data_IF_330467299889
#
_entry.id   IF_330467299889
#
_cell.length_a   1.000
_cell.length_b   1.000
_cell.length_c   1.000
_cell.angle_alpha   90.00
_cell.angle_beta   90.00
_cell.angle_gamma   90.00
#
_symmetry.space_group_name_H-M   'P 1'
#
loop_
_entity.id
_entity.type
_entity.pdbx_description
1 polymer ?
#
# COMPACT_ATOMS: atom_id res chain seq x y z
N UNK A 1 -9.82 -55.57 -46.50
CA UNK A 1 -9.31 -54.91 -45.66
C UNK A 1 -8.99 -53.66 -45.68
N UNK A 2 -9.56 -52.29 -45.36
CA UNK A 2 -9.29 -51.44 -44.69
C UNK A 2 -9.47 -50.59 -43.43
N UNK A 3 -8.45 -50.65 -43.17
CA UNK A 3 -8.05 -49.99 -41.89
C UNK A 3 -7.96 -48.60 -41.58
N UNK A 4 -9.29 -48.18 -41.50
CA UNK A 4 -9.38 -46.86 -40.84
C UNK A 4 -8.72 -46.36 -39.94
N UNK A 5 -7.68 -45.45 -39.93
CA UNK A 5 -6.63 -44.95 -39.10
C UNK A 5 -7.28 -43.48 -38.78
N UNK A 6 -8.01 -43.68 -37.13
CA UNK A 6 -8.80 -42.18 -36.40
C UNK A 6 -7.87 -41.88 -35.95
N UNK A 7 -7.06 -40.40 -36.75
CA UNK A 7 -6.12 -39.45 -35.84
C UNK A 7 -7.13 -38.53 -34.91
N UNK A 8 -6.91 -39.00 -33.27
CA UNK A 8 -8.10 -38.03 -32.20
C UNK A 8 -6.67 -36.87 -32.50
N UNK A 9 -6.76 -35.52 -32.70
CA UNK A 9 -5.97 -34.53 -32.62
C UNK A 9 -6.53 -33.64 -31.25
N UNK A 10 -5.89 -34.50 -30.34
CA UNK A 10 -6.19 -32.99 -28.85
C UNK A 10 -5.44 -32.06 -29.10
N UNK A 11 -6.24 -30.97 -29.26
CA UNK A 11 -5.68 -30.00 -29.46
C UNK A 11 -5.75 -29.31 -27.93
N UNK A 12 -4.95 -28.71 -27.64
CA UNK A 12 -4.65 -28.73 -25.51
C UNK A 12 -4.65 -26.84 -25.97
N UNK A 13 -5.65 -26.35 -25.69
CA UNK A 13 -6.14 -25.43 -25.06
C UNK A 13 -5.28 -24.96 -24.24
N UNK A 14 -3.69 -24.22 -24.92
CA UNK A 14 -3.63 -23.48 -23.44
C UNK A 14 -3.81 -22.20 -23.00
N UNK A 15 -4.60 -21.95 -22.10
CA UNK A 15 -5.43 -21.23 -21.62
C UNK A 15 -4.36 -20.30 -20.54
N UNK A 16 -3.86 -19.27 -21.15
CA UNK A 16 -2.88 -18.43 -21.03
C UNK A 16 -3.54 -17.70 -20.04
N UNK A 17 -2.50 -17.79 -18.19
CA UNK A 17 -3.43 -18.07 -17.18
C UNK A 17 -2.90 -16.33 -17.26
N UNK A 18 -3.72 -15.13 -17.50
CA UNK A 18 -4.20 -14.23 -17.34
C UNK A 18 -3.99 -13.96 -15.89
N UNK A 19 -1.90 -13.31 -15.65
CA UNK A 19 -2.19 -12.65 -14.58
C UNK A 19 -3.09 -12.10 -13.86
N UNK A 20 -3.53 -12.41 -12.67
CA UNK A 20 -4.81 -12.18 -11.72
C UNK A 20 -4.02 -10.10 -11.18
N UNK A 21 -3.98 -9.49 -11.90
CA UNK A 21 -3.01 -8.45 -11.58
C UNK A 21 -4.95 -6.88 -11.50
N UNK A 22 -3.88 -6.48 -10.02
CA UNK A 22 -5.08 -5.27 -9.90
C UNK A 22 -4.74 -4.14 -11.18
N UNK A 23 -5.89 -3.54 -11.02
CA UNK A 23 -5.62 -2.56 -11.99
C UNK A 23 -4.86 -1.15 -11.49
N UNK A 24 -5.11 -1.16 -9.81
CA UNK A 24 -4.16 0.15 -9.07
C UNK A 24 -4.26 -0.01 -7.60
N UNK A 25 -2.93 0.34 -7.48
CA UNK A 25 -2.66 -0.15 -6.20
C UNK A 25 -2.43 1.65 -5.79
N UNK A 26 -3.29 1.42 -4.57
CA UNK A 26 -2.75 3.18 -3.85
C UNK A 26 -1.52 3.01 -2.38
N UNK A 27 -0.44 3.32 -3.16
CA UNK A 27 0.16 3.32 -1.23
C UNK A 27 0.17 4.07 -0.66
N UNK A 28 0.06 4.67 0.68
CA UNK A 28 0.62 5.27 1.50
C UNK A 28 1.33 4.87 2.68
N UNK A 29 2.46 5.83 3.65
CA UNK A 29 2.95 5.53 4.52
C UNK A 29 1.30 5.29 6.02
N UNK A 30 1.80 4.73 7.37
CA UNK A 30 1.32 4.67 8.62
C UNK A 30 1.21 6.61 8.78
N UNK A 31 0.28 6.70 9.59
CA UNK A 31 -0.36 7.95 10.45
C UNK A 31 1.18 8.27 11.51
N UNK A 32 1.13 9.89 11.97
CA UNK A 32 2.32 10.03 12.97
C UNK A 32 1.53 8.66 14.21
N UNK A 33 2.51 8.27 14.58
CA UNK A 33 1.77 7.68 15.71
C UNK A 33 2.32 8.05 17.31
N UNK A 34 1.56 7.35 18.40
CA UNK A 34 2.48 7.78 19.76
C UNK A 34 3.26 7.17 20.13
N UNK A 35 2.77 5.62 19.66
CA UNK A 35 3.43 4.05 19.89
C UNK A 35 3.46 3.47 19.14
N UNK A 36 4.20 1.95 19.24
CA UNK A 36 3.83 1.10 18.56
C UNK A 36 2.22 0.65 18.03
N UNK A 37 1.76 0.84 19.06
CA UNK A 37 -0.26 0.53 19.09
C UNK A 37 -1.00 1.50 18.57
N UNK A 38 -0.88 2.41 18.55
CA UNK A 38 -1.72 3.24 17.72
C UNK A 38 -1.40 5.05 17.49
N UNK A 39 -1.91 6.14 16.95
CA UNK A 39 -1.97 7.32 16.08
C UNK A 39 -1.02 7.91 17.26
N UNK A 40 -0.65 9.41 17.19
CA UNK A 40 -0.63 10.44 18.37
C UNK A 40 -2.09 11.41 17.56
N UNK A 41 -2.56 12.15 18.30
CA UNK A 41 -3.01 13.50 17.68
C UNK A 41 -2.92 14.03 16.45
N UNK A 42 -1.89 14.03 15.95
CA UNK A 42 -1.64 14.63 14.41
C UNK A 42 -1.98 13.39 13.28
N UNK A 43 -1.73 12.44 13.75
CA UNK A 43 -1.58 11.14 13.17
C UNK A 43 -3.46 10.84 13.14
N UNK A 44 -4.30 11.36 14.25
CA UNK A 44 -5.60 10.70 14.36
C UNK A 44 -6.56 12.04 13.47
N UNK A 45 -6.15 13.42 13.07
CA UNK A 45 -6.52 14.25 12.52
C UNK A 45 -5.81 13.65 10.98
N UNK A 46 -4.64 13.17 10.32
CA UNK A 46 -4.69 12.99 9.17
C UNK A 46 -5.58 12.08 8.86
N UNK A 47 -5.89 10.69 9.54
CA UNK A 47 -6.45 9.63 9.72
C UNK A 47 -7.68 10.36 8.63
N UNK A 48 -8.37 11.62 10.08
CA UNK A 48 -9.66 12.23 9.38
C UNK A 48 -9.80 12.97 8.48
N UNK A 49 -8.30 13.40 7.87
CA UNK A 49 -8.46 14.30 6.93
C UNK A 49 -8.45 13.69 6.07
N UNK A 50 -7.28 12.18 5.01
CA UNK A 50 -7.62 11.56 4.40
C UNK A 50 -9.00 10.62 4.07
N UNK A 51 -9.80 10.49 4.86
CA UNK A 51 -10.89 9.79 4.92
C UNK A 51 -11.75 11.03 4.33
N UNK A 52 -11.80 12.26 4.82
CA UNK A 52 -12.61 13.32 4.16
C UNK A 52 -12.23 13.93 2.53
N UNK A 53 -11.20 13.81 2.48
CA UNK A 53 -10.67 14.44 1.55
C UNK A 53 -10.33 13.77 -0.09
N UNK A 54 -9.85 11.89 0.47
CA UNK A 54 -8.95 11.48 -0.61
C UNK A 54 -9.65 10.41 -0.96
N UNK A 55 -9.63 9.49 0.58
CA UNK A 55 -10.41 8.08 0.52
C UNK A 55 -11.73 7.57 0.76
N UNK A 56 -12.33 8.58 1.60
CA UNK A 56 -13.42 8.14 1.94
C UNK A 56 -15.01 8.57 0.72
N UNK A 57 -15.77 7.89 0.74
CA UNK A 57 -17.29 7.33 0.08
C UNK A 57 -17.33 9.30 -0.62
N UNK A 58 -17.35 9.98 0.20
CA UNK A 58 -17.60 11.69 0.25
C UNK A 58 -16.21 12.65 -0.09
N UNK A 59 -15.67 11.73 -0.33
CA UNK A 59 -14.36 12.73 -0.50
C UNK A 59 -14.46 13.92 -1.43
N UNK A 60 -13.20 15.30 -0.63
CA UNK A 60 -13.66 16.16 -1.65
C UNK A 60 -13.00 15.96 -3.18
N UNK A 61 -11.72 15.38 -2.92
CA UNK A 61 -10.77 15.11 -3.81
C UNK A 61 -10.31 13.80 -3.62
N UNK A 62 -11.78 13.09 -4.35
CA UNK A 62 -11.72 11.52 -4.31
C UNK A 62 -10.95 10.80 -5.30
N UNK A 63 -10.23 10.08 -4.60
CA UNK A 63 -8.92 9.62 -5.89
C UNK A 63 -9.54 8.18 -6.86
N UNK A 64 -10.49 7.69 -6.14
CA UNK A 64 -11.41 6.87 -7.09
C UNK A 64 -12.50 7.62 -8.14
N UNK A 65 -11.99 6.81 -9.17
CA UNK A 65 -12.99 7.46 -10.45
C UNK A 65 -14.29 7.26 -10.25
N UNK A 66 -15.22 8.31 -10.58
CA UNK A 66 -16.66 8.24 -10.54
C UNK A 66 -16.79 7.83 -9.17
N UNK A 67 -15.95 8.02 -8.35
CA UNK A 67 -16.74 8.11 -6.88
C UNK A 67 -17.32 6.68 -6.51
N UNK A 68 -16.47 5.17 -7.14
CA UNK A 68 -16.98 4.27 -6.93
C UNK A 68 -15.76 3.75 -5.99
N UNK A 69 -16.28 2.84 -4.81
CA UNK A 69 -15.28 2.67 -3.49
C UNK A 69 -14.11 1.86 -4.19
N UNK A 70 -13.20 1.80 -3.45
CA UNK A 70 -12.05 0.83 -3.71
C UNK A 70 -12.51 -0.22 -3.56
N UNK A 71 -12.11 -1.66 -4.22
CA UNK A 71 -12.28 -2.63 -4.08
C UNK A 71 -11.70 -3.40 -2.36
N UNK A 72 -10.45 -3.05 -1.86
CA UNK A 72 -10.38 -3.68 -0.51
C UNK A 72 -9.33 -2.03 0.11
N UNK A 73 -9.43 -1.95 1.17
CA UNK A 73 -8.49 -1.35 2.40
C UNK A 73 -7.52 -2.20 2.89
N UNK A 74 -5.97 -2.34 2.79
CA UNK A 74 -5.40 -3.04 3.50
C UNK A 74 -4.30 -2.58 4.30
N UNK A 75 -3.78 -3.24 5.46
CA UNK A 75 -2.89 -2.40 6.83
C UNK A 75 -2.23 -3.84 6.99
N UNK A 76 -1.09 -3.16 7.86
CA UNK A 76 0.15 -3.95 8.14
C UNK A 76 0.20 -4.15 9.57
N UNK A 77 0.22 -2.88 10.40
CA UNK A 77 0.19 -2.50 11.92
C UNK A 77 -0.99 -1.96 12.03
N UNK A 78 -1.21 -2.01 13.58
CA UNK A 78 -2.28 -1.73 14.27
C UNK A 78 -2.20 0.05 14.21
N UNK A 79 -1.51 0.57 14.11
CA UNK A 79 -1.55 2.03 13.49
C UNK A 79 -1.49 2.50 11.82
N UNK A 80 -1.33 1.61 11.37
CA UNK A 80 -1.48 1.46 9.43
C UNK A 80 -3.44 1.11 9.85
N UNK A 81 -3.82 0.81 10.63
CA UNK A 81 -4.99 -0.18 10.69
C UNK A 81 -6.12 0.80 10.85
N UNK A 82 -5.35 1.91 12.27
CA UNK A 82 -5.66 2.94 12.43
C UNK A 82 -6.47 4.09 11.82
N UNK A 83 -5.14 4.53 10.82
CA UNK A 83 -5.38 4.99 9.79
C UNK A 83 -6.18 5.08 8.68
N UNK A 84 -6.49 4.14 8.35
CA UNK A 84 -7.38 3.47 7.20
C UNK A 84 -8.47 3.46 7.40
N UNK A 85 -8.87 3.01 8.97
CA UNK A 85 -10.54 2.56 9.03
C UNK A 85 -11.55 3.89 8.89
N UNK A 86 -11.14 4.76 9.21
CA UNK A 86 -12.20 6.10 8.72
C UNK A 86 -12.72 5.90 7.29
N UNK A 87 -11.73 5.89 6.68
CA UNK A 87 -11.80 5.73 4.70
C UNK A 87 -12.98 4.38 4.73
N UNK A 88 -12.26 2.99 5.26
CA UNK A 88 -13.46 2.06 5.22
C UNK A 88 -14.09 2.25 5.34
N UNK A 89 -14.60 2.80 6.78
CA UNK A 89 -16.00 3.08 7.02
C UNK A 89 -17.32 3.40 6.68
N UNK A 90 -16.16 5.12 6.01
CA UNK A 90 -17.17 5.80 5.24
C UNK A 90 -17.69 4.87 3.69
N UNK A 91 -17.00 3.89 3.37
CA UNK A 91 -17.56 2.97 2.35
C UNK A 91 -18.31 1.28 3.10
N UNK A 92 -18.62 1.28 4.28
CA UNK A 92 -18.92 0.29 4.63
C UNK A 92 -18.16 -1.11 4.56
N UNK A 93 -16.90 -0.58 4.03
CA UNK A 93 -15.85 -2.11 4.28
C UNK A 93 -15.14 -1.94 5.57
N UNK A 94 -14.63 -3.56 5.38
CA UNK A 94 -13.59 -4.16 6.42
C UNK A 94 -12.21 -3.17 5.82
N UNK A 95 -11.11 -3.53 6.97
CA UNK A 95 -9.97 -3.66 6.37
C UNK A 95 -9.19 -4.89 6.34
N UNK A 96 -8.62 -5.24 5.23
CA UNK A 96 -8.00 -6.25 5.86
C UNK A 96 -6.53 -6.55 6.21
N UNK A 97 -6.14 -6.85 7.40
CA UNK A 97 -5.06 -6.77 7.93
C UNK A 97 -4.21 -7.73 8.04
N UNK A 98 -2.53 -7.65 6.99
CA UNK A 98 -1.84 -8.45 7.18
C UNK A 98 -0.81 -8.46 8.71
N UNK A 99 -1.25 -8.84 9.66
CA UNK A 99 -0.96 -8.30 10.90
C UNK A 99 0.66 -8.90 11.29
N UNK A 100 1.68 -7.89 11.75
CA UNK A 100 2.56 -7.38 12.54
C UNK A 100 2.25 -6.87 13.48
N UNK A 101 2.02 -7.79 14.57
CA UNK A 101 1.87 -6.93 15.98
C UNK A 101 3.02 -6.69 16.61
N UNK A 102 3.06 -5.84 17.58
CA UNK A 102 3.96 -5.34 18.58
C UNK A 102 4.30 -6.50 19.44
N UNK A 103 4.77 -6.65 20.23
CA UNK A 103 5.21 -7.88 21.02
C UNK A 103 6.52 -7.23 21.93
N UNK A 104 6.32 -7.13 23.46
CA UNK A 104 7.32 -7.32 24.23
C UNK A 104 8.40 -8.01 23.75
N UNK A 105 9.65 -7.74 24.53
CA UNK A 105 10.90 -8.26 24.09
C UNK A 105 11.76 -8.67 22.90
N UNK A 106 10.87 -8.06 21.59
CA UNK A 106 11.36 -8.37 20.46
C UNK A 106 12.28 -7.61 19.87
N UNK A 107 13.68 -7.76 19.05
CA UNK A 107 14.44 -6.90 18.68
C UNK A 107 13.85 -6.04 17.40
N UNK A 108 14.42 -5.54 17.22
CA UNK A 108 13.99 -4.48 15.98
C UNK A 108 14.51 -5.80 14.81
N UNK A 109 15.49 -6.30 14.73
CA UNK A 109 15.95 -7.28 13.52
C UNK A 109 14.88 -8.25 13.70
N UNK A 110 13.89 -8.85 14.38
CA UNK A 110 12.95 -9.65 14.75
C UNK A 110 11.44 -9.11 14.45
N UNK A 111 11.52 -7.90 14.37
CA UNK A 111 10.44 -7.23 14.13
C UNK A 111 10.43 -7.43 12.64
N UNK A 112 11.83 -6.76 12.13
CA UNK A 112 11.66 -6.40 10.42
C UNK A 112 11.46 -8.24 9.75
N UNK A 113 11.98 -9.43 10.00
CA UNK A 113 11.67 -10.21 9.52
C UNK A 113 10.32 -10.57 9.11
N UNK A 114 9.71 -10.15 10.69
CA UNK A 114 8.12 -10.51 11.11
C UNK A 114 7.25 -9.43 9.72
N UNK A 115 7.68 -8.24 9.85
CA UNK A 115 7.00 -7.50 8.67
C UNK A 115 7.32 -7.76 7.51
N UNK A 116 8.60 -8.14 7.06
CA UNK A 116 8.97 -8.82 6.17
C UNK A 116 8.45 -9.66 5.06
N UNK A 117 7.83 -10.88 5.55
CA UNK A 117 7.10 -11.92 5.66
C UNK A 117 5.68 -11.60 5.06
N UNK A 118 5.27 -10.47 6.32
CA UNK A 118 3.75 -9.90 5.77
C UNK A 118 3.91 -8.85 4.45
N UNK A 119 4.82 -8.33 4.54
CA UNK A 119 5.40 -7.93 3.44
C UNK A 119 4.94 -9.07 1.73
N UNK A 120 6.11 -9.61 1.92
CA UNK A 120 5.94 -10.80 0.95
C UNK A 120 4.39 -11.02 0.62
N UNK A 121 3.68 -11.79 2.06
CA UNK A 121 2.80 -11.99 1.88
C UNK A 121 1.50 -11.31 1.10
N UNK A 122 1.05 -10.36 1.52
CA UNK A 122 0.22 -8.55 0.91
C UNK A 122 0.60 -8.74 -0.39
N UNK A 123 1.96 -8.31 -0.84
CA UNK A 123 2.05 -8.45 -2.00
C UNK A 123 2.05 -9.52 -3.37
N UNK A 124 2.60 -10.27 -2.70
CA UNK A 124 1.94 -11.53 -3.54
C UNK A 124 0.65 -12.12 -3.73
N UNK A 125 -0.50 -11.85 -2.48
CA UNK A 125 -1.68 -11.97 -2.57
C UNK A 125 -2.30 -11.03 -3.93
N UNK A 126 -2.08 -9.77 -3.38
CA UNK A 126 -3.14 -8.98 -3.98
C UNK A 126 -2.13 -8.73 -5.87
N UNK A 127 -1.01 -9.39 -6.53
CA UNK A 127 -0.54 -9.46 -7.07
C UNK A 127 -0.89 -10.61 -7.90
N UNK A 128 -1.10 -11.35 -7.56
CA UNK A 128 -1.48 -12.76 -8.16
C UNK A 128 -2.94 -13.68 -8.13
N UNK A 129 -3.70 -13.09 -6.45
CA UNK A 129 -5.04 -13.57 -6.28
C UNK A 129 -5.63 -13.68 -7.18
N UNK A 130 -6.87 -14.13 -8.12
CA UNK A 130 -7.90 -14.17 -8.96
C UNK A 130 -8.99 -13.02 -8.40
N UNK A 131 -8.89 -12.58 -6.97
CA UNK A 131 -9.77 -11.91 -6.46
C UNK A 131 -9.35 -9.99 -6.45
N UNK A 132 -8.38 -9.97 -6.69
CA UNK A 132 -7.51 -8.60 -7.20
C UNK A 132 -7.44 -8.51 -8.87
N UNK A 133 -7.84 -9.13 -9.04
CA UNK A 133 -7.52 -8.61 -10.75
C UNK A 133 -8.49 -7.50 -11.19
N UNK A 134 -8.46 -7.31 -11.95
CA UNK A 134 -8.43 -5.21 -12.69
C UNK A 134 -9.21 -4.37 -11.01
N UNK A 135 -8.91 -4.80 -10.25
CA UNK A 135 -9.30 -4.52 -8.46
C UNK A 135 -8.90 -2.76 -8.07
N UNK A 136 -9.13 -2.17 -7.84
CA UNK A 136 -8.39 -0.84 -7.03
C UNK A 136 -8.00 -1.45 -5.50
N UNK A 137 -7.25 -1.13 -5.23
CA UNK A 137 -6.58 -1.21 -3.61
C UNK A 137 -6.50 -0.55 -2.83
N UNK A 138 -6.37 -0.24 -1.80
CA UNK A 138 -5.68 0.66 -1.05
C UNK A 138 -4.44 0.12 0.40
N UNK A 139 -3.26 0.39 0.12
CA UNK A 139 -2.89 -0.08 0.88
C UNK A 139 -1.75 0.71 1.81
N UNK A 140 -1.93 0.71 3.15
CA UNK A 140 -1.30 1.59 4.46
C UNK A 140 -0.41 0.80 5.09
N UNK A 141 0.73 1.16 4.74
CA UNK A 141 2.06 0.68 5.38
C UNK A 141 3.10 0.94 6.02
N UNK A 142 3.74 0.19 6.67
CA UNK A 142 5.43 0.96 7.44
C UNK A 142 6.07 1.29 6.26
N UNK A 143 6.77 3.14 6.39
CA UNK A 143 7.62 3.38 5.57
C UNK A 143 8.83 2.42 4.93
N UNK A 144 9.78 2.57 5.91
CA UNK A 144 10.25 1.25 5.47
C UNK A 144 10.55 -0.04 4.48
N UNK A 145 9.11 -0.36 5.08
CA UNK A 145 8.87 -1.43 4.12
C UNK A 145 7.82 -1.02 2.69
N UNK A 146 7.73 0.40 2.53
CA UNK A 146 7.36 0.57 1.67
C UNK A 146 8.19 0.77 0.31
N UNK A 147 9.39 1.56 0.41
CA UNK A 147 10.76 1.74 0.25
C UNK A 147 11.88 1.26 1.20
N UNK A 148 13.32 0.87 1.16
CA UNK A 148 14.22 1.36 2.35
C UNK A 148 15.31 0.74 1.12
N UNK A 149 16.31 1.08 0.74
CA UNK A 149 17.70 0.91 0.35
C UNK A 149 18.17 0.44 1.46
N UNK A 150 18.18 0.73 3.10
CA UNK A 150 19.10 -0.07 4.24
C UNK A 150 18.22 -0.82 4.50
N UNK A 151 17.13 -1.53 4.33
CA UNK A 151 16.39 -2.44 4.96
C UNK A 151 16.76 -3.70 4.09
N UNK A 152 16.86 -3.37 2.60
CA UNK A 152 16.89 -3.74 1.38
C UNK A 152 18.73 -4.37 1.52
N UNK A 153 19.47 -4.06 1.96
CA UNK A 153 20.45 -4.18 2.31
C UNK A 153 21.11 -5.35 3.17
N UNK A 154 19.98 -4.93 4.02
CA UNK A 154 19.97 -5.91 5.14
C UNK A 154 19.35 -7.31 4.79
N UNK A 155 19.04 -7.53 4.02
CA UNK A 155 18.42 -8.92 3.45
C UNK A 155 18.72 -9.32 1.73
N UNK A 156 19.84 -9.23 1.48
CA UNK A 156 20.20 -9.64 0.31
C UNK A 156 19.87 -10.85 -0.10
N UNK A 157 19.57 -10.88 -1.66
CA UNK A 157 18.50 -12.08 -2.30
C UNK A 157 16.88 -12.08 -1.79
N UNK A 158 16.43 -11.29 -1.03
CA UNK A 158 14.93 -11.08 -1.03
C UNK A 158 14.49 -9.91 -1.02
N UNK A 159 13.56 -10.17 -1.84
CA UNK A 159 12.71 -8.43 -2.27
C UNK A 159 11.74 -8.41 -0.84
N UNK A 160 12.01 -7.31 -0.40
CA UNK A 160 11.43 -7.02 1.16
C UNK A 160 10.58 -5.85 1.18
N UNK A 161 10.47 -4.91 0.36
CA UNK A 161 9.59 -3.91 -0.09
C UNK A 161 8.41 -3.58 -0.78
N UNK A 162 7.38 -3.07 -0.62
CA UNK A 162 6.71 -2.79 -1.97
C UNK A 162 7.26 -2.82 -3.40
N UNK A 163 7.96 -1.69 -3.01
CA UNK A 163 9.11 -1.03 -4.27
C UNK A 163 9.46 -2.58 -4.94
N UNK A 164 10.42 -3.25 -3.82
CA UNK A 164 10.73 -4.84 -5.06
C UNK A 164 9.56 -4.99 -5.36
N UNK A 165 8.71 -5.49 -4.70
CA UNK A 165 7.73 -6.70 -4.72
C UNK A 165 6.19 -6.22 -5.75
N UNK A 166 6.25 -4.84 -5.76
CA UNK A 166 5.18 -4.63 -6.82
C UNK A 166 6.16 -4.01 -8.18
N UNK A 167 7.11 -4.63 -8.46
CA UNK A 167 8.11 -3.95 -9.62
C UNK A 167 8.18 -2.69 -9.96
N UNK A 168 8.05 -2.14 -8.88
CA UNK A 168 8.25 -0.24 -8.63
C UNK A 168 9.25 0.12 -9.95
N UNK A 169 10.51 -0.43 -9.89
CA UNK A 169 11.88 0.11 -10.26
C UNK A 169 11.57 0.22 -11.97
N UNK A 170 10.67 -0.82 -12.42
CA UNK A 170 10.36 -0.31 -13.81
C UNK A 170 9.88 1.13 -14.31
N UNK A 171 9.98 2.38 -12.98
CA UNK A 171 9.90 3.86 -13.42
C UNK A 171 11.00 4.48 -12.62
N UNK A 172 12.01 4.68 -13.32
CA UNK A 172 13.15 5.89 -12.88
C UNK A 172 12.54 6.71 -11.94
N UNK A 173 11.37 7.32 -11.52
CA UNK A 173 11.08 8.20 -10.99
C UNK A 173 10.69 7.68 -9.81
N UNK A 174 10.64 6.86 -9.40
CA UNK A 174 10.19 6.00 -8.11
C UNK A 174 11.65 5.97 -7.04
N UNK A 175 11.47 6.55 -6.34
CA UNK A 175 12.65 7.36 -5.27
C UNK A 175 12.79 5.58 -4.30
N UNK A 176 14.38 5.11 -4.33
CA UNK A 176 14.67 4.35 -3.72
C UNK A 176 14.27 3.94 -2.18
N UNK A 177 14.17 4.83 -1.93
CA UNK A 177 13.76 4.88 -0.09
C UNK A 177 12.24 6.04 0.41
N UNK A 178 11.58 5.61 1.06
CA UNK A 178 10.67 6.64 1.75
C UNK A 178 11.22 7.14 2.87
N UNK A 179 11.10 8.31 2.70
CA UNK A 179 11.98 9.44 3.70
C UNK A 179 10.75 9.19 5.19
N UNK A 180 11.63 8.85 6.19
CA UNK A 180 11.27 9.11 7.58
C UNK A 180 9.97 10.19 7.96
N UNK A 181 10.22 11.34 7.24
CA UNK A 181 9.84 12.50 7.39
C UNK A 181 8.67 12.64 6.34
N UNK A 182 7.71 11.84 5.63
CA UNK A 182 7.35 12.16 4.39
C UNK A 182 6.05 11.51 4.58
N UNK A 183 4.89 11.97 5.36
CA UNK A 183 3.63 11.51 5.89
C UNK A 183 2.17 12.00 4.89
N UNK A 184 2.79 12.90 3.96
CA UNK A 184 1.70 13.23 3.72
C UNK A 184 1.63 12.97 1.36
N UNK A 185 1.98 11.77 1.37
CA UNK A 185 2.04 11.29 0.03
C UNK A 185 1.65 9.77 -0.19
N UNK A 186 0.73 10.01 -1.36
CA UNK A 186 0.77 8.66 -1.87
C UNK A 186 1.46 7.95 -3.51
N UNK A 187 1.60 6.85 -3.46
CA UNK A 187 2.25 6.51 -4.36
C UNK A 187 0.81 5.80 -5.34
N UNK A 188 0.16 6.32 -6.05
CA UNK A 188 -0.59 5.73 -7.34
C UNK A 188 0.20 4.67 -8.54
N UNK A 189 -0.27 3.15 -8.45
CA UNK A 189 0.38 2.34 -9.30
C UNK A 189 -0.65 1.99 -10.20
N UNK A 190 -0.39 2.16 -11.06
CA UNK A 190 -1.19 1.19 -12.13
C UNK A 190 -0.32 0.12 -12.76
N UNK A 191 -1.25 -0.93 -13.26
CA UNK A 191 -1.03 -1.97 -14.21
C UNK A 191 -2.19 -2.20 -15.15
N UNK A 192 -1.28 -2.56 -16.63
CA UNK A 192 -2.06 -3.33 -17.80
C UNK A 192 -2.71 -4.58 -17.17
N UNK A 193 -3.78 -4.99 -18.06
CA UNK A 193 -4.23 -6.10 -17.83
C UNK A 193 -3.23 -7.89 -18.29
N UNK A 194 -3.02 -8.02 -17.08
CA UNK A 194 -2.19 -8.93 -17.18
C UNK A 194 -0.81 -8.87 -17.18
N UNK A 195 -0.45 -7.61 -16.69
CA UNK A 195 1.08 -7.73 -16.47
C UNK A 195 1.12 -7.08 -15.36
N UNK A 196 2.42 -7.54 -14.33
CA UNK A 196 2.88 -7.50 -13.13
C UNK A 196 4.04 -6.35 -12.94
N UNK A 197 4.23 -5.64 -14.49
CA UNK A 197 5.22 -4.81 -14.36
C UNK A 197 4.00 -3.32 -14.35
N UNK A 198 4.05 -2.11 -13.73
CA UNK A 198 3.08 -1.17 -13.64
C UNK A 198 3.54 -0.12 -15.15
N UNK A 199 2.23 0.28 -15.66
CA UNK A 199 2.12 0.93 -16.46
C UNK A 199 1.91 2.39 -16.04
N UNK A 200 1.57 2.70 -14.98
CA UNK A 200 1.83 3.98 -14.67
C UNK A 200 2.49 4.48 -12.83
N UNK A 201 3.27 5.05 -12.76
CA UNK A 201 3.47 5.43 -11.67
C UNK A 201 3.48 7.02 -11.35
N UNK A 202 2.61 7.62 -10.11
CA UNK A 202 2.67 9.08 -9.22
C UNK A 202 3.01 8.88 -7.94
N UNK A 203 3.72 9.87 -7.59
CA UNK A 203 3.81 10.23 -6.19
C UNK A 203 3.07 11.74 -6.04
N UNK A 204 1.82 11.43 -5.23
CA UNK A 204 0.69 12.79 -5.46
C UNK A 204 1.34 12.94 -4.36
N UNK A 205 1.18 14.72 -3.88
CA UNK A 205 1.42 14.99 -2.61
C UNK A 205 -0.46 15.10 -2.01
N UNK A 206 -0.50 14.91 -0.69
CA UNK A 206 -1.59 15.02 0.15
C UNK A 206 -1.99 16.47 0.60
N UNK A 207 -2.80 17.24 -0.02
CA UNK A 207 -3.18 18.96 0.98
C UNK A 207 -4.29 18.82 1.40
N UNK A 208 -4.41 19.18 2.47
CA UNK A 208 -5.70 18.92 3.01
C UNK A 208 -5.91 20.58 3.21
N UNK A 209 -7.42 20.65 2.99
CA UNK A 209 -8.05 22.05 3.04
C UNK A 209 -9.00 21.87 4.38
N UNK A 210 -9.32 23.03 4.72
CA UNK A 210 -9.90 22.93 5.99
C UNK A 210 -11.06 22.32 6.44
N UNK A 211 -11.09 21.87 7.63
CA UNK A 211 -10.44 22.45 9.05
C UNK A 211 -9.21 21.34 9.06
N UNK A 212 -8.80 20.99 7.99
CA UNK A 212 -7.91 19.89 8.37
C UNK A 212 -5.75 20.49 7.67
N UNK A 213 -6.71 21.54 7.59
CA UNK A 213 -5.33 22.78 6.92
C UNK A 213 -4.21 22.87 7.89
N UNK A 214 -4.40 22.41 9.38
CA UNK A 214 -3.13 22.65 10.37
C UNK A 214 -2.30 21.43 10.49
N UNK A 215 -3.30 19.83 9.49
CA UNK A 215 -2.33 18.44 9.77
C UNK A 215 -1.22 18.94 8.99
N UNK A 216 0.34 18.62 9.80
CA UNK A 216 1.78 18.84 8.83
C UNK A 216 1.85 18.32 7.52
N UNK A 217 2.11 18.92 7.02
CA UNK A 217 3.16 18.61 5.82
C UNK A 217 3.80 19.24 5.38
N UNK A 218 5.08 18.39 4.41
CA UNK A 218 6.19 19.02 3.99
C UNK A 218 6.43 18.28 2.48
N UNK A 219 7.67 19.15 1.71
CA UNK A 219 8.06 18.65 0.19
C UNK A 219 9.03 17.00 0.38
N UNK A 220 9.20 16.96 0.01
CA UNK A 220 9.48 15.20 -0.42
C UNK A 220 11.00 15.36 0.15
N UNK A 221 11.49 14.63 0.96
CA UNK A 221 12.72 14.74 1.45
C UNK A 221 13.37 16.08 2.34
N UNK A 222 11.95 16.77 2.78
CA UNK A 222 12.07 17.92 4.29
C UNK A 222 11.40 17.26 5.25
N UNK A 223 12.22 17.88 6.04
CA UNK A 223 10.98 17.48 7.59
C UNK A 223 10.16 18.17 7.98
N UNK A 224 9.07 17.85 8.85
CA UNK A 224 7.37 18.01 9.25
C UNK A 224 7.52 19.19 10.17
N UNK A 225 6.81 19.76 10.22
CA UNK A 225 7.07 20.81 11.63
C UNK A 225 5.48 20.83 12.14
N UNK A 226 6.08 20.05 13.42
CA UNK A 226 4.79 19.39 14.63
C UNK A 226 4.79 20.71 15.76
N UNK A 227 3.47 20.79 16.03
CA UNK A 227 3.15 21.19 17.36
C UNK A 227 4.07 20.78 18.55
N UNK A 228 4.64 22.17 19.39
CA UNK A 228 5.79 21.38 20.44
C UNK A 228 4.98 20.27 21.02
N UNK A 229 3.62 20.04 21.41
CA UNK A 229 3.24 18.91 22.43
C UNK A 229 2.72 17.89 21.85
N UNK A 230 2.90 17.59 20.59
CA UNK A 230 2.36 16.81 19.33
C UNK A 230 2.15 14.73 20.19
N UNK A 231 3.13 14.85 21.08
CA UNK A 231 3.57 13.53 22.00
C UNK A 231 3.58 11.91 20.47
N UNK A 232 3.60 12.84 19.23
CA UNK A 232 4.31 11.66 18.41
C UNK A 232 5.52 11.38 18.58
N UNK A 233 5.56 10.51 18.23
CA UNK A 233 7.24 9.68 18.14
C UNK A 233 7.89 10.57 17.11
N UNK A 234 9.25 10.70 17.22
CA UNK A 234 9.85 11.88 16.09
C UNK A 234 10.56 10.34 15.26
#
# INVERSE_FOLDING_TARGET
>A
MMLSVLVLIAVTLHATAAHATPHQIIILRHGEKQDAYRLCDVGVQRSLALAAQYLGKGAQNSLFAQRRAPDAFIAITLHTLELVSPAAQSWGKPVILYSSLPTHGRTAAQANVMLNRRTQEAARDVMTSRQWAGKTVVMAWEHHHIASHKLEKEFPGEKVTLRQLLNLDAHASVPETWSGDNFDYFWIVNYAKGSQRPSRFETRKQVFAAPFDAVPSNDWGQPPSYPTNSRCEK
#
